data_IF_386530133602
#
_entry.id   IF_386530133602
#
_cell.length_a   1.000
_cell.length_b   1.000
_cell.length_c   1.000
_cell.angle_alpha   90.00
_cell.angle_beta   90.00
_cell.angle_gamma   90.00
#
_symmetry.space_group_name_H-M   'P 1'
#
loop_
_entity.id
_entity.type
_entity.pdbx_description
1 polymer ?
#
# COMPACT_ATOMS: atom_id res chain seq x y z
N UNK A 1 23.35 41.27 -2.77
CA UNK A 1 22.97 40.44 -2.29
C UNK A 1 23.10 38.86 -2.98
N UNK A 2 23.39 38.12 -2.79
CA UNK A 2 23.59 36.53 -3.33
C UNK A 2 22.10 36.21 -2.82
N UNK A 3 21.28 36.02 -3.34
CA UNK A 3 20.20 34.70 -3.45
C UNK A 3 20.10 33.55 -4.13
N UNK A 4 21.25 32.79 -4.18
CA UNK A 4 21.36 31.61 -5.29
C UNK A 4 20.35 30.33 -4.69
N UNK A 5 19.18 30.12 -5.12
CA UNK A 5 18.42 29.05 -4.81
C UNK A 5 18.82 27.63 -5.14
N UNK A 6 19.21 27.20 -3.87
CA UNK A 6 19.78 25.40 -4.22
C UNK A 6 18.73 24.77 -5.64
N UNK A 7 19.81 24.02 -6.45
CA UNK A 7 19.08 23.32 -7.11
C UNK A 7 17.95 22.53 -6.89
N UNK A 8 16.75 21.89 -7.22
CA UNK A 8 15.70 21.11 -6.93
C UNK A 8 16.58 19.49 -7.12
N UNK A 9 16.30 18.41 -6.31
CA UNK A 9 16.94 17.39 -6.38
C UNK A 9 15.99 16.64 -7.99
N UNK A 10 16.58 16.20 -9.16
CA UNK A 10 16.05 15.50 -9.97
C UNK A 10 15.56 14.64 -9.64
N UNK A 11 14.62 14.18 -10.83
CA UNK A 11 13.56 12.81 -9.98
C UNK A 11 14.08 11.87 -10.85
N UNK A 12 14.17 10.64 -9.94
CA UNK A 12 14.50 9.44 -10.65
C UNK A 12 15.76 9.00 -11.43
N UNK A 13 17.20 9.19 -10.75
CA UNK A 13 18.05 8.70 -11.38
C UNK A 13 18.50 7.09 -10.43
N UNK A 14 18.13 6.04 -11.21
CA UNK A 14 18.27 5.06 -10.52
C UNK A 14 19.27 4.59 -9.89
N UNK A 15 19.98 4.53 -8.51
CA UNK A 15 21.07 4.20 -8.58
C UNK A 15 20.95 2.65 -9.07
N UNK A 16 22.23 2.34 -9.98
CA UNK A 16 22.64 0.67 -10.77
C UNK A 16 22.54 -0.01 -9.30
N UNK A 17 23.59 0.77 -8.70
CA UNK A 17 23.72 -0.54 -7.24
C UNK A 17 23.04 -0.49 -5.73
N UNK A 18 21.91 0.15 -6.19
CA UNK A 18 20.75 0.27 -5.31
C UNK A 18 19.62 -0.45 -5.57
N UNK A 19 19.78 -1.73 -5.16
CA UNK A 19 18.49 -2.66 -4.54
C UNK A 19 17.11 -2.41 -3.92
N UNK A 20 16.14 -2.33 -4.91
CA UNK A 20 14.85 -1.99 -3.84
C UNK A 20 14.43 -3.21 -3.58
N UNK A 21 13.90 -3.58 -2.42
CA UNK A 21 12.75 -4.44 -2.30
C UNK A 21 11.84 -4.91 -3.31
N UNK A 22 11.57 -6.19 -3.24
CA UNK A 22 10.88 -6.77 -4.59
C UNK A 22 9.33 -7.42 -3.59
N UNK A 23 9.80 -7.73 -2.49
CA UNK A 23 8.98 -8.58 -1.48
C UNK A 23 8.33 -7.60 -0.74
N UNK A 24 7.94 -8.00 0.55
CA UNK A 24 7.72 -7.04 2.11
C UNK A 24 9.29 -7.28 2.68
N UNK A 25 9.33 -8.77 2.86
CA UNK A 25 10.45 -9.13 3.76
C UNK A 25 11.50 -8.70 3.25
N UNK A 26 12.03 -8.34 2.21
CA UNK A 26 13.12 -8.03 1.31
C UNK A 26 14.21 -7.02 2.14
N UNK A 27 15.56 -6.99 1.94
CA UNK A 27 16.22 -5.50 2.30
C UNK A 27 16.03 -4.69 1.28
N UNK A 28 16.40 -3.45 1.78
CA UNK A 28 17.38 -2.30 0.66
C UNK A 28 18.58 -2.62 0.93
N UNK A 29 19.58 -2.81 -0.36
CA UNK A 29 20.99 -2.97 -0.77
C UNK A 29 21.42 -2.32 -1.11
N UNK A 30 22.48 -0.93 -0.78
CA UNK A 30 23.30 -0.24 -1.46
C UNK A 30 24.83 -1.41 -1.46
N UNK A 31 25.20 -1.10 -2.56
CA UNK A 31 26.57 -1.95 -3.32
C UNK A 31 27.43 -0.37 -3.22
N UNK A 32 28.66 -0.37 -2.83
CA UNK A 32 29.23 0.81 -2.15
C UNK A 32 30.57 0.42 -2.99
N UNK A 33 31.12 1.34 -3.69
CA UNK A 33 32.45 1.03 -4.62
C UNK A 33 33.77 0.70 -4.27
N UNK A 34 33.98 0.97 -2.66
CA UNK A 34 35.43 0.58 -1.94
C UNK A 34 35.02 -0.12 -0.34
N UNK A 35 35.56 -0.67 0.12
CA UNK A 35 35.74 -1.92 1.23
C UNK A 35 36.79 -1.02 1.95
N UNK A 36 36.21 0.21 2.11
CA UNK A 36 36.88 0.87 3.60
C UNK A 36 36.18 0.36 5.11
N UNK A 37 36.69 -0.39 5.59
CA UNK A 37 36.56 -1.23 6.73
C UNK A 37 37.03 -0.08 8.03
N UNK A 38 36.69 0.62 8.43
CA UNK A 38 36.74 1.38 9.40
C UNK A 38 36.97 3.30 10.19
N UNK A 39 36.66 3.43 11.33
CA UNK A 39 36.66 4.69 11.78
C UNK A 39 36.39 6.08 10.56
N UNK A 40 35.36 6.36 10.43
CA UNK A 40 34.65 7.60 9.69
C UNK A 40 35.29 8.48 10.22
N UNK A 41 36.48 9.43 10.40
CA UNK A 41 36.94 10.82 10.64
C UNK A 41 35.79 11.94 9.53
N UNK A 42 35.45 13.04 10.39
CA UNK A 42 34.33 13.68 10.47
C UNK A 42 34.01 14.23 8.87
N UNK A 43 33.84 14.03 8.29
CA UNK A 43 32.94 13.74 6.96
C UNK A 43 31.93 12.94 6.69
N UNK A 44 31.26 13.56 6.13
CA UNK A 44 29.67 12.46 5.50
C UNK A 44 29.96 11.25 5.20
N UNK A 45 29.94 10.45 6.24
CA UNK A 45 29.49 8.30 5.99
C UNK A 45 28.76 8.16 5.03
N UNK A 46 28.69 6.59 4.62
CA UNK A 46 27.61 6.18 4.01
C UNK A 46 26.57 6.24 4.48
N UNK A 47 25.31 6.70 3.68
CA UNK A 47 24.46 6.25 5.07
C UNK A 47 23.36 5.11 4.04
N UNK A 48 22.53 4.81 4.78
CA UNK A 48 21.05 4.20 4.15
C UNK A 48 19.79 4.64 5.05
N UNK A 49 18.81 5.13 4.50
CA UNK A 49 17.78 5.06 5.70
C UNK A 49 16.38 5.05 4.75
N UNK A 50 15.35 4.47 5.11
CA UNK A 50 14.23 4.67 4.66
C UNK A 50 12.96 5.01 5.30
N UNK A 51 12.36 5.97 4.38
CA UNK A 51 10.96 6.94 4.76
C UNK A 51 10.09 6.32 4.39
N UNK A 52 9.31 6.89 4.88
CA UNK A 52 7.94 6.35 4.33
C UNK A 52 6.94 7.47 3.78
N UNK A 53 6.27 7.44 2.47
CA UNK A 53 6.40 8.29 1.42
C UNK A 53 6.82 8.73 0.32
N UNK A 54 6.84 10.16 -0.38
CA UNK A 54 7.54 10.12 -1.74
C UNK A 54 8.76 11.15 -1.11
N UNK A 55 9.59 11.22 -2.32
CA UNK A 55 10.58 12.03 -2.51
C UNK A 55 10.40 13.51 -2.71
N UNK A 56 9.46 14.34 -1.66
CA UNK A 56 9.32 15.89 -1.13
C UNK A 56 10.45 16.27 -0.90
N UNK A 57 10.34 17.40 -0.91
CA UNK A 57 11.64 18.25 -0.54
C UNK A 57 11.58 18.71 1.07
N UNK A 58 10.35 17.86 1.87
CA UNK A 58 10.00 17.86 3.32
C UNK A 58 10.86 16.53 3.54
N UNK A 59 11.38 15.91 3.31
CA UNK A 59 11.85 14.31 3.88
C UNK A 59 12.69 14.34 5.18
N UNK A 60 13.22 15.81 4.66
CA UNK A 60 14.53 16.46 6.06
C UNK A 60 13.28 16.15 7.64
N UNK A 61 12.53 16.53 7.48
CA UNK A 61 11.58 16.49 8.17
C UNK A 61 10.50 15.06 8.85
N UNK A 62 10.97 14.13 8.03
CA UNK A 62 10.84 13.04 8.44
C UNK A 62 11.30 11.85 9.34
N UNK A 63 10.77 11.24 10.39
CA UNK A 63 11.33 10.16 11.02
C UNK A 63 12.02 8.69 9.86
N UNK A 64 13.11 8.21 10.01
CA UNK A 64 13.45 7.17 9.33
C UNK A 64 12.51 6.15 9.96
N UNK A 65 12.26 4.84 8.86
CA UNK A 65 11.74 3.56 9.20
C UNK A 65 12.88 3.25 10.66
N UNK A 66 12.49 2.72 11.59
CA UNK A 66 13.24 1.63 12.41
C UNK A 66 13.81 0.32 11.70
N UNK A 67 14.88 0.24 11.83
CA UNK A 67 15.46 -0.81 11.38
C UNK A 67 17.27 -1.67 11.60
N UNK A 68 17.30 -2.92 10.99
CA UNK A 68 18.95 -2.89 11.56
C UNK A 68 19.79 -2.85 9.66
N UNK A 69 20.65 -1.95 10.37
CA UNK A 69 21.71 -1.28 9.46
C UNK A 69 22.90 -2.18 9.29
N UNK A 70 23.24 -3.09 8.53
CA UNK A 70 24.34 -4.37 8.75
C UNK A 70 25.30 -3.95 7.14
N UNK A 71 26.61 -4.18 7.73
CA UNK A 71 27.89 -4.16 6.53
C UNK A 71 28.49 -5.15 6.39
N UNK A 72 28.48 -5.77 4.82
CA UNK A 72 29.37 -6.51 4.93
C UNK A 72 30.03 -6.35 3.88
N UNK A 73 31.29 -5.87 4.01
CA UNK A 73 32.10 -5.48 2.80
C UNK A 73 31.96 -3.94 2.11
N UNK A 74 31.44 -4.60 1.11
CA UNK A 74 31.20 -3.38 -0.10
C UNK A 74 29.45 -3.43 -0.08
N UNK A 75 28.96 -3.96 1.00
CA UNK A 75 27.25 -4.13 0.42
C UNK A 75 26.96 -3.26 2.18
N UNK A 76 25.99 -2.34 2.09
CA UNK A 76 24.70 -2.22 2.77
C UNK A 76 23.47 -2.29 2.67
N UNK A 77 23.44 -2.87 4.00
CA UNK A 77 21.91 -4.01 4.01
C UNK A 77 21.14 -3.11 5.29
N UNK A 78 19.69 -2.52 4.67
CA UNK A 78 18.69 -2.05 5.13
C UNK A 78 17.38 -3.05 5.84
N UNK A 79 17.38 -3.86 7.06
CA UNK A 79 16.05 -4.62 7.49
C UNK A 79 15.42 -3.62 8.23
N UNK A 80 13.96 -3.58 7.57
CA UNK A 80 13.00 -3.17 8.49
C UNK A 80 12.86 -3.51 9.30
N UNK A 81 12.46 -3.26 10.69
CA UNK A 81 11.38 -3.68 12.02
C UNK A 81 10.77 -4.23 11.99
N UNK A 82 9.46 -3.59 10.95
CA UNK A 82 8.27 -3.76 9.93
C UNK A 82 8.51 -4.20 9.07
N UNK A 83 7.78 -4.91 8.66
CA UNK A 83 7.49 -5.58 6.80
C UNK A 83 7.13 -4.04 6.06
N UNK A 84 7.50 -4.10 4.94
CA UNK A 84 7.31 -3.44 4.03
C UNK A 84 5.78 -3.77 3.50
N UNK A 85 4.47 -2.95 3.85
CA UNK A 85 3.42 -2.53 2.94
C UNK A 85 3.49 -2.66 1.82
N UNK A 86 2.23 -3.42 1.59
CA UNK A 86 2.63 -3.95 -0.50
C UNK A 86 1.09 -2.12 -0.43
N UNK A 87 1.52 -1.60 -1.53
CA UNK A 87 1.20 -0.45 -2.28
C UNK A 87 1.67 0.97 -1.50
N UNK A 88 2.11 0.52 -0.41
CA UNK A 88 2.72 1.85 0.37
C UNK A 88 4.23 2.39 -0.47
N UNK A 89 3.74 3.71 -0.72
CA UNK A 89 5.48 4.40 -1.35
C UNK A 89 6.08 4.50 -0.14
N UNK A 90 7.60 4.13 -0.94
CA UNK A 90 8.37 4.75 0.19
C UNK A 90 9.97 5.82 -0.69
N UNK A 91 10.68 5.64 0.37
CA UNK A 91 11.83 6.43 -0.09
C UNK A 91 13.03 6.33 0.36
N UNK A 92 13.74 6.00 -0.43
CA UNK A 92 15.16 5.42 0.24
C UNK A 92 16.39 6.70 -0.32
N UNK A 93 16.47 7.14 1.10
CA UNK A 93 17.86 8.36 1.02
C UNK A 93 19.71 7.55 1.57
N UNK A 94 20.18 7.39 0.09
CA UNK A 94 21.43 7.01 0.30
C UNK A 94 22.60 7.52 -0.03
N UNK A 95 23.73 8.08 0.50
CA UNK A 95 24.55 9.06 0.73
C UNK A 95 25.75 7.90 0.65
N UNK A 96 27.23 8.15 -0.34
CA UNK A 96 28.17 8.20 -0.66
C UNK A 96 29.56 9.31 -0.31
N UNK A 97 30.77 8.86 0.43
CA UNK A 97 31.21 9.68 0.37
C UNK A 97 31.92 10.06 -0.98
N UNK A 98 31.77 12.09 -0.72
CA UNK A 98 31.99 12.95 -1.72
C UNK A 98 31.14 12.84 -2.95
N UNK A 99 29.98 12.04 -2.50
CA UNK A 99 28.51 12.38 -3.34
C UNK A 99 27.19 12.86 -3.08
N UNK A 100 26.64 13.64 -3.67
CA UNK A 100 25.67 14.34 -2.76
C UNK A 100 24.32 12.85 -2.36
N UNK A 101 23.46 12.87 -1.42
CA UNK A 101 22.19 12.38 -1.26
C UNK A 101 21.66 12.00 -2.63
N UNK A 102 21.56 10.85 -2.58
CA UNK A 102 20.21 10.25 -3.73
C UNK A 102 18.73 9.61 -3.14
N UNK A 103 18.13 10.19 -3.57
CA UNK A 103 16.39 10.11 -2.88
C UNK A 103 15.99 8.89 -4.14
N UNK A 104 15.83 7.61 -4.22
CA UNK A 104 14.81 6.73 -4.54
C UNK A 104 13.68 6.17 -4.09
N UNK A 105 12.70 6.82 -5.07
CA UNK A 105 11.25 6.13 -4.43
C UNK A 105 11.06 4.51 -5.02
N UNK A 106 10.57 3.90 -4.04
CA UNK A 106 10.21 2.59 -4.44
C UNK A 106 9.03 2.29 -3.73
N UNK A 107 7.79 1.15 -4.22
CA UNK A 107 6.72 0.62 -3.77
C UNK A 107 7.11 -1.30 -4.05
N UNK A 108 6.18 -1.61 -2.90
CA UNK A 108 6.30 -3.21 -3.28
C UNK A 108 4.29 -3.84 -3.85
N UNK A 109 5.18 -3.92 -4.86
CA UNK A 109 3.73 -4.23 -5.54
C UNK A 109 2.11 -5.03 -4.72
N UNK A 110 1.43 -3.87 -4.73
CA UNK A 110 -0.05 -4.79 -4.15
C UNK A 110 -0.47 -5.64 -5.27
N UNK A 111 -0.93 -7.10 -4.92
CA UNK A 111 -1.09 -8.28 -5.69
C UNK A 111 -2.45 -7.77 -5.35
N UNK A 112 -3.18 -7.19 -6.45
CA UNK A 112 -4.17 -6.62 -6.33
C UNK A 112 -5.73 -7.82 -7.68
N UNK A 113 -5.98 -8.95 -6.68
CA UNK A 113 -6.76 -9.77 -8.10
C UNK A 113 -7.44 -10.26 -6.41
N UNK A 114 -8.30 -9.69 -5.65
CA UNK A 114 -9.19 -10.43 -5.18
C UNK A 114 -10.73 -10.94 -7.03
N UNK A 115 -11.02 -11.73 -7.16
CA UNK A 115 -11.60 -12.07 -8.16
C UNK A 115 -13.12 -10.86 -7.78
N UNK A 116 -13.30 -10.51 -8.94
CA UNK A 116 -14.23 -9.61 -8.78
C UNK A 116 -15.99 -10.28 -8.04
N UNK A 117 -16.25 -9.66 -7.05
CA UNK A 117 -17.67 -10.69 -6.44
C UNK A 117 -18.69 -11.05 -7.40
N UNK A 118 -19.34 -11.65 -7.19
CA UNK A 118 -20.02 -12.25 -8.52
C UNK A 118 -20.99 -12.05 -8.05
N UNK A 119 -22.43 -11.69 -7.83
CA UNK A 119 -23.79 -12.14 -7.70
C UNK A 119 -24.20 -13.82 -8.33
N UNK A 120 -23.80 -14.75 -7.64
CA UNK A 120 -24.18 -16.38 -8.54
C UNK A 120 -25.65 -16.47 -8.18
N UNK A 121 -27.02 -16.09 -7.18
CA UNK A 121 -27.84 -16.25 -7.46
C UNK A 121 -28.96 -15.60 -6.48
N UNK A 122 -30.18 -15.44 -6.72
CA UNK A 122 -30.96 -14.49 -5.96
C UNK A 122 -32.33 -15.42 -5.81
N UNK A 123 -32.83 -15.36 -4.33
CA UNK A 123 -33.94 -15.90 -4.03
C UNK A 123 -34.69 -15.45 -3.34
N UNK A 124 -35.99 -15.51 -3.42
CA UNK A 124 -36.93 -15.99 -4.22
C UNK A 124 -36.20 -15.98 -6.17
N UNK A 125 -36.80 -17.04 -6.56
CA UNK A 125 -35.72 -16.78 -8.22
C UNK A 125 -36.98 -16.72 -8.96
N UNK A 126 -38.51 -16.55 -8.71
CA UNK A 126 -39.63 -16.24 -9.52
C UNK A 126 -39.86 -14.94 -9.82
N UNK A 127 -40.22 -14.77 -11.04
CA UNK A 127 -40.25 -13.65 -12.08
C UNK A 127 -41.79 -12.85 -11.15
N UNK A 128 -42.21 -13.59 -10.39
CA UNK A 128 -43.80 -13.20 -9.79
C UNK A 128 -43.54 -13.97 -8.04
N UNK A 129 -43.71 -12.73 -7.55
CA UNK A 129 -43.30 -12.91 -6.19
C UNK A 129 -44.75 -12.08 -5.45
N UNK A 130 -45.45 -12.70 -4.54
CA UNK A 130 -46.16 -12.34 -3.35
C UNK A 130 -46.15 -10.83 -2.52
N UNK A 131 -46.76 -9.95 -2.69
CA UNK A 131 -46.63 -8.84 -1.97
C UNK A 131 -46.12 -8.92 -0.59
N UNK A 132 -46.41 -9.63 0.12
CA UNK A 132 -45.61 -10.00 1.75
C UNK A 132 -44.45 -11.18 1.29
N UNK A 133 -43.83 -11.11 0.70
CA UNK A 133 -42.30 -11.53 0.87
C UNK A 133 -41.52 -10.58 1.59
N UNK A 134 -40.93 -11.21 2.51
CA UNK A 134 -40.03 -11.11 3.57
C UNK A 134 -39.00 -10.53 3.72
N UNK A 135 -38.72 -11.43 2.72
CA UNK A 135 -37.02 -12.04 2.44
C UNK A 135 -36.04 -12.23 1.45
N UNK A 136 -35.50 -11.45 0.64
CA UNK A 136 -34.40 -11.85 -0.01
C UNK A 136 -32.81 -12.58 0.34
N UNK A 137 -32.31 -13.58 -0.16
CA UNK A 137 -31.54 -13.89 -0.17
C UNK A 137 -30.47 -13.61 -1.41
N UNK A 138 -29.10 -13.24 -1.25
CA UNK A 138 -28.11 -12.78 -2.29
C UNK A 138 -26.72 -13.84 -2.67
N UNK A 139 -26.97 -14.58 -2.78
CA UNK A 139 -25.56 -15.38 -2.74
C UNK A 139 -24.44 -14.77 -3.66
N UNK A 140 -23.24 -14.72 -3.24
CA UNK A 140 -22.12 -14.38 -3.67
C UNK A 140 -21.10 -15.40 -3.75
N UNK A 141 -19.96 -14.94 -5.14
CA UNK A 141 -18.71 -16.30 -4.83
C UNK A 141 -17.79 -16.13 -4.48
N UNK A 142 -17.60 -15.39 -3.52
CA UNK A 142 -16.61 -14.83 -2.53
C UNK A 142 -17.24 -14.15 -0.86
N UNK A 143 -17.12 -14.36 0.06
CA UNK A 143 -17.31 -13.71 1.37
C UNK A 143 -17.03 -12.50 1.32
N UNK A 144 -18.44 -11.98 1.86
CA UNK A 144 -18.76 -10.30 1.62
C UNK A 144 -18.57 -9.40 3.00
N UNK A 145 -18.18 -8.18 2.79
CA UNK A 145 -17.32 -7.19 4.36
C UNK A 145 -18.87 -7.09 4.90
N UNK A 146 -19.63 -7.34 6.18
CA UNK A 146 -20.68 -6.81 6.83
C UNK A 146 -21.06 -5.49 7.12
N UNK A 147 -21.92 -4.75 7.27
CA UNK A 147 -22.67 -3.70 7.37
C UNK A 147 -22.21 -2.30 6.29
N UNK A 148 -22.60 -3.24 4.88
CA UNK A 148 -22.02 -2.48 3.80
C UNK A 148 -23.31 -2.99 2.76
N UNK A 149 -23.86 -4.10 2.79
CA UNK A 149 -24.94 -4.57 1.84
C UNK A 149 -26.00 -3.53 1.76
N UNK A 150 -26.63 -2.21 2.48
CA UNK A 150 -27.60 -1.15 2.80
C UNK A 150 -26.63 0.00 1.62
N UNK A 151 -25.63 -0.08 1.36
CA UNK A 151 -25.12 1.04 0.41
C UNK A 151 -25.07 0.89 -1.11
N UNK A 152 -25.04 -0.41 -1.00
CA UNK A 152 -25.22 -1.20 -2.22
C UNK A 152 -26.19 -2.00 -3.45
N UNK A 153 -26.90 -2.64 -2.55
CA UNK A 153 -28.67 -3.08 -2.85
C UNK A 153 -29.45 -2.08 -2.65
N UNK A 154 -30.21 -1.97 -4.08
CA UNK A 154 -31.55 -1.45 -4.09
C UNK A 154 -32.57 -2.06 -4.78
N UNK A 155 -33.83 -1.91 -3.81
CA UNK A 155 -35.07 -2.56 -5.23
C UNK A 155 -35.12 -1.31 -5.54
N UNK A 156 -35.43 -1.20 -7.46
CA UNK A 156 -36.06 -0.18 -8.18
C UNK A 156 -37.43 -0.94 -9.30
N UNK A 157 -38.36 -0.13 -9.05
CA UNK A 157 -39.49 -0.11 -10.29
C UNK A 157 -38.77 -0.12 -11.44
N UNK A 158 -40.13 -0.46 -12.72
CA UNK A 158 -39.39 -0.34 -13.75
C UNK A 158 -39.00 0.85 -14.60
N UNK A 159 -39.28 1.88 -13.71
CA UNK A 159 -38.53 2.96 -14.01
C UNK A 159 -37.29 3.59 -13.85
N UNK A 160 -36.56 2.53 -13.18
CA UNK A 160 -35.32 2.84 -12.51
C UNK A 160 -35.34 3.14 -10.84
N UNK A 161 -36.54 3.90 -10.55
CA UNK A 161 -37.06 4.41 -8.86
C UNK A 161 -36.44 3.86 -8.36
N UNK A 162 -35.74 4.16 -6.85
CA UNK A 162 -35.41 2.87 -5.96
C UNK A 162 -36.28 3.34 -4.96
N UNK A 163 -37.27 2.32 -4.38
CA UNK A 163 -37.46 1.73 -3.62
C UNK A 163 -37.00 2.16 -2.28
N UNK A 164 -37.57 3.28 -1.16
CA UNK A 164 -36.98 3.81 -0.34
C UNK A 164 -37.09 3.13 1.26
N UNK A 165 -37.99 2.50 1.19
CA UNK A 165 -38.83 1.71 2.19
C UNK A 165 -38.99 0.28 1.89
N UNK A 166 -38.35 -0.11 0.95
CA UNK A 166 -38.37 -1.87 0.44
C UNK A 166 -37.55 -2.37 1.91
N UNK A 167 -35.94 -1.78 2.16
CA UNK A 167 -35.75 -2.75 3.03
C UNK A 167 -35.39 -1.68 4.31
N UNK A 168 -36.15 -2.47 5.54
CA UNK A 168 -35.97 -2.59 7.07
C UNK A 168 -33.90 -2.33 7.65
N UNK A 169 -34.13 -1.29 8.23
CA UNK A 169 -32.53 -1.21 8.98
C UNK A 169 -32.18 -2.13 9.85
N UNK A 170 -32.14 -3.23 9.65
CA UNK A 170 -31.96 -3.90 10.66
C UNK A 170 -30.48 -3.89 11.34
N UNK A 171 -29.97 -3.90 12.77
CA UNK A 171 -29.40 -3.80 13.60
C UNK A 171 -27.80 -4.50 13.43
N UNK A 172 -28.36 -6.11 12.87
CA UNK A 172 -27.74 -7.28 13.10
C UNK A 172 -28.24 -8.03 11.05
N UNK A 173 -27.62 -8.31 10.70
CA UNK A 173 -27.27 -8.61 9.44
C UNK A 173 -27.40 -9.79 8.96
N UNK A 174 -27.68 -11.14 8.11
CA UNK A 174 -28.26 -12.52 8.52
C UNK A 174 -27.64 -13.29 7.57
N UNK A 175 -26.05 -12.79 7.92
CA UNK A 175 -25.56 -13.36 6.83
C UNK A 175 -25.35 -15.30 6.84
N UNK A 176 -24.65 -15.58 6.42
CA UNK A 176 -23.75 -17.57 6.62
C UNK A 176 -23.03 -17.45 7.54
N UNK A 177 -22.12 -18.99 7.69
CA UNK A 177 -21.15 -18.38 8.68
C UNK A 177 -19.89 -18.21 7.99
N UNK A 178 -20.34 -18.78 6.16
CA UNK A 178 -19.29 -18.26 5.27
C UNK A 178 -19.04 -16.68 4.85
N UNK A 179 -20.35 -16.23 4.62
CA UNK A 179 -20.17 -14.86 4.83
C UNK A 179 -20.80 -14.78 2.95
N UNK A 180 -21.44 -15.53 2.51
CA UNK A 180 -21.59 -15.78 0.62
C UNK A 180 -22.79 -15.43 0.86
N UNK A 181 -23.84 -15.73 1.64
CA UNK A 181 -25.40 -15.25 1.81
C UNK A 181 -25.98 -14.95 2.81
#
# INVERSE_FOLDING_TARGET
>A
MKSGAAPNPSPGVDDPDLLLPRCDDDPVVLRLASDETGHAAAGRGQHLSVYVGSADSHHEQRLPMAGRLERDGRTLSFRPTFRFVAGQEYVVRSGRNGEPDQLTEFRIPREVAAAPALVTSIYPSGDVLPENVLRFYVHFSVPMTPHLATDFVALRDASGRTDRAAFMRFKQELWNADRTR
#
